data_IF_972462641740
#
_entry.id   IF_972462641740
#
_cell.length_a   1.000
_cell.length_b   1.000
_cell.length_c   1.000
_cell.angle_alpha   90.00
_cell.angle_beta   90.00
_cell.angle_gamma   90.00
#
_symmetry.space_group_name_H-M   'P 1'
#
loop_
_entity.id
_entity.type
_entity.pdbx_description
1 polymer ?
#
# COMPACT_ATOMS: atom_id res chain seq x y z
N UNK A 1 6.45 -26.14 0.69
CA UNK A 1 6.73 -24.57 0.65
C UNK A 1 6.00 -23.83 1.40
N UNK A 2 4.74 -24.14 2.39
CA UNK A 2 3.92 -23.24 2.95
C UNK A 2 4.02 -22.35 3.89
N UNK A 3 5.20 -23.33 5.03
CA UNK A 3 5.50 -22.95 6.06
C UNK A 3 6.46 -21.02 6.26
N UNK A 4 7.09 -21.80 5.14
CA UNK A 4 8.50 -20.46 5.00
C UNK A 4 7.77 -19.05 4.27
N UNK A 5 6.63 -19.27 3.45
CA UNK A 5 6.05 -17.98 2.75
C UNK A 5 5.26 -17.42 3.31
N UNK A 6 4.12 -18.42 4.14
CA UNK A 6 3.26 -17.60 4.88
C UNK A 6 4.17 -16.74 6.07
N UNK A 7 5.26 -17.13 6.37
CA UNK A 7 6.66 -16.37 7.38
C UNK A 7 6.33 -15.39 6.61
N UNK A 8 7.22 -15.20 5.67
CA UNK A 8 7.66 -13.87 4.95
C UNK A 8 6.32 -12.74 4.79
N UNK A 9 5.17 -13.30 4.41
CA UNK A 9 4.32 -12.21 4.10
C UNK A 9 3.78 -11.82 5.39
N UNK A 10 3.38 -12.50 6.46
CA UNK A 10 2.91 -11.99 7.68
C UNK A 10 3.75 -11.20 8.52
N UNK A 11 5.40 -11.46 8.46
CA UNK A 11 6.36 -10.49 8.90
C UNK A 11 6.08 -8.91 8.59
N UNK A 12 6.30 -9.29 7.08
CA UNK A 12 6.33 -7.57 5.73
C UNK A 12 5.18 -7.15 6.48
N UNK A 13 3.79 -7.71 6.59
CA UNK A 13 2.73 -7.00 7.32
C UNK A 13 2.34 -6.48 8.68
N UNK A 14 3.45 -7.25 9.49
CA UNK A 14 3.97 -7.17 10.91
C UNK A 14 4.43 -6.12 10.95
N UNK A 15 5.46 -6.24 10.40
CA UNK A 15 6.42 -4.79 9.95
C UNK A 15 5.80 -3.19 10.02
N UNK A 16 5.18 -3.43 9.18
CA UNK A 16 4.22 -2.47 8.21
C UNK A 16 3.30 -1.53 9.42
N UNK A 17 2.40 -2.57 9.81
CA UNK A 17 1.59 -1.90 11.33
C UNK A 17 2.08 -1.47 12.46
N UNK A 18 3.43 -2.31 12.56
CA UNK A 18 4.77 -1.85 13.84
C UNK A 18 5.24 -0.45 13.61
N UNK A 19 5.67 -0.24 12.38
CA UNK A 19 6.02 0.82 11.75
C UNK A 19 5.01 2.49 11.38
N UNK A 20 3.77 2.03 11.09
CA UNK A 20 2.33 2.50 11.19
C UNK A 20 1.89 2.89 12.22
N UNK A 21 2.09 2.27 13.48
CA UNK A 21 1.79 2.28 15.06
C UNK A 21 2.35 3.48 15.66
N UNK A 22 4.25 3.44 15.45
CA UNK A 22 5.48 3.73 15.72
C UNK A 22 5.08 5.68 15.10
N UNK A 23 4.76 5.54 14.04
CA UNK A 23 5.33 6.40 13.52
C UNK A 23 4.14 7.42 13.41
N UNK A 24 2.76 7.36 13.50
CA UNK A 24 1.68 7.69 13.85
C UNK A 24 1.41 8.20 15.77
N UNK A 25 1.72 6.87 16.24
CA UNK A 25 2.09 7.51 17.97
C UNK A 25 2.92 8.69 17.98
N UNK A 26 4.20 8.83 17.15
CA UNK A 26 5.04 9.46 17.46
C UNK A 26 4.26 11.06 17.04
N UNK A 27 3.64 11.37 16.00
CA UNK A 27 2.89 12.40 15.76
C UNK A 27 2.03 13.06 17.05
N UNK A 28 1.08 11.84 17.15
CA UNK A 28 -0.07 12.23 18.40
C UNK A 28 0.63 12.38 19.70
N UNK A 29 1.93 12.20 20.25
CA UNK A 29 2.11 12.22 21.14
C UNK A 29 3.04 13.69 20.88
N UNK A 30 3.66 13.66 20.33
CA UNK A 30 4.33 14.72 19.87
C UNK A 30 3.39 16.23 19.76
N UNK A 31 2.34 16.12 19.27
CA UNK A 31 1.13 17.03 19.19
C UNK A 31 1.39 17.91 17.94
N UNK A 32 2.71 17.65 17.17
CA UNK A 32 3.56 17.79 15.79
C UNK A 32 3.17 16.84 14.54
N UNK A 33 3.13 17.31 14.11
CA UNK A 33 2.37 16.32 12.53
C UNK A 33 1.32 15.82 12.70
N UNK A 34 -0.18 16.36 12.74
CA UNK A 34 -0.91 15.96 12.87
C UNK A 34 -1.54 16.13 11.81
N UNK A 35 -1.30 17.09 10.50
CA UNK A 35 -1.69 17.19 8.97
C UNK A 35 -1.20 15.66 8.65
N UNK A 36 0.06 15.82 8.69
CA UNK A 36 1.19 14.45 7.69
C UNK A 36 0.58 13.27 8.45
N UNK A 37 -0.01 13.12 9.67
CA UNK A 37 -0.50 11.64 10.32
C UNK A 37 -1.91 12.16 9.40
N UNK A 38 -2.70 13.11 9.31
CA UNK A 38 -4.12 12.55 8.78
C UNK A 38 -3.74 12.20 7.04
N UNK A 39 -3.22 12.76 6.64
CA UNK A 39 -2.72 12.17 5.53
C UNK A 39 -2.12 10.41 5.31
N UNK A 40 -1.19 10.45 6.49
CA UNK A 40 -1.62 8.86 6.41
C UNK A 40 -2.13 7.71 6.96
N UNK A 41 -3.25 8.64 7.83
CA UNK A 41 -4.72 7.75 7.72
C UNK A 41 -4.86 7.32 6.38
N UNK A 42 -5.06 8.25 5.68
CA UNK A 42 -6.04 8.17 4.25
C UNK A 42 -5.19 7.27 3.58
N UNK A 43 -4.41 6.02 3.89
CA UNK A 43 -4.01 4.96 3.48
C UNK A 43 -4.83 3.88 3.61
N UNK A 44 -4.91 3.83 5.29
CA UNK A 44 -5.97 2.91 5.91
C UNK A 44 -6.98 2.59 4.80
N UNK A 45 -7.84 3.51 3.95
CA UNK A 45 -9.36 3.54 3.22
C UNK A 45 -8.44 2.55 1.87
N UNK A 46 -7.29 2.29 1.62
CA UNK A 46 -7.02 0.94 0.80
C UNK A 46 -7.68 -0.11 1.44
N UNK A 47 -6.27 -0.14 2.92
CA UNK A 47 -6.63 -1.16 3.53
C UNK A 47 -7.94 -1.82 3.91
N UNK A 48 -9.09 -1.16 3.77
CA UNK A 48 -10.57 -1.51 3.87
C UNK A 48 -10.79 -2.27 2.53
N UNK A 49 -10.51 -1.83 1.47
CA UNK A 49 -10.59 -2.87 0.32
C UNK A 49 -9.72 -4.09 -0.24
N UNK A 50 -8.76 -3.90 0.78
CA UNK A 50 -8.13 -5.26 0.85
C UNK A 50 -8.55 -6.32 1.70
N UNK A 51 -9.04 -5.85 2.86
CA UNK A 51 -9.96 -6.87 3.76
C UNK A 51 -11.11 -7.13 2.85
N UNK A 52 -11.86 -6.81 2.57
CA UNK A 52 -13.25 -6.77 1.98
C UNK A 52 -12.81 -7.81 0.81
N UNK A 53 -11.60 -7.55 0.06
CA UNK A 53 -11.04 -8.86 -0.52
C UNK A 53 -10.80 -9.80 -0.17
N UNK A 54 -10.15 -9.72 0.72
CA UNK A 54 -9.49 -11.38 1.64
C UNK A 54 -10.67 -11.41 2.13
N UNK A 55 -12.10 -10.72 2.41
CA UNK A 55 -13.27 -11.13 3.07
C UNK A 55 -13.55 -12.34 2.19
N UNK A 56 -14.08 -11.72 0.88
CA UNK A 56 -15.02 -12.37 -0.13
C UNK A 56 -13.97 -13.40 -1.27
N UNK A 57 -12.68 -13.61 -0.64
CA UNK A 57 -11.94 -14.30 -0.81
C UNK A 57 -12.47 -15.80 0.05
N UNK A 58 -12.03 -15.39 1.33
CA UNK A 58 -12.28 -16.15 2.54
C UNK A 58 -13.17 -16.98 2.85
N UNK A 59 -14.70 -16.54 2.00
CA UNK A 59 -16.85 -16.65 2.37
C UNK A 59 -16.31 -17.17 0.84
N UNK A 60 -15.84 -17.53 0.25
CA UNK A 60 -16.12 -18.40 -1.18
C UNK A 60 -17.26 -17.45 -1.81
N UNK A 61 -17.75 -16.28 -1.34
CA UNK A 61 -18.44 -15.27 -2.30
C UNK A 61 -18.04 -14.82 -3.66
N UNK A 62 -16.91 -15.23 -3.89
CA UNK A 62 -16.07 -15.33 -5.06
C UNK A 62 -17.01 -16.03 -6.20
N UNK A 63 -17.31 -17.13 -5.98
CA UNK A 63 -18.19 -18.49 -6.92
C UNK A 63 -19.13 -17.73 -6.99
N UNK A 64 -19.84 -17.07 -6.11
CA UNK A 64 -21.39 -16.87 -5.86
C UNK A 64 -21.87 -15.70 -6.81
N UNK A 65 -21.38 -14.17 -6.57
CA UNK A 65 -20.87 -13.13 -6.71
C UNK A 65 -19.73 -13.23 -7.75
N UNK A 66 -18.92 -13.18 -9.14
CA UNK A 66 -17.88 -13.13 -10.02
C UNK A 66 -17.63 -11.68 -10.26
N UNK A 67 -18.80 -10.87 -10.64
CA UNK A 67 -18.72 -10.10 -11.19
C UNK A 67 -18.26 -8.77 -10.38
N UNK A 68 -19.46 -8.95 -9.20
CA UNK A 68 -18.33 -8.08 -7.91
C UNK A 68 -17.09 -8.55 -7.43
N UNK A 69 -16.91 -9.44 -7.64
CA UNK A 69 -15.50 -9.43 -7.61
C UNK A 69 -14.82 -8.94 -7.98
N UNK A 70 -15.04 -8.98 -9.87
CA UNK A 70 -13.71 -8.64 -10.50
C UNK A 70 -13.93 -7.48 -10.23
N UNK A 71 -14.70 -6.27 -10.34
CA UNK A 71 -14.97 -5.21 -9.68
C UNK A 71 -14.10 -4.86 -8.56
N UNK A 72 -14.39 -5.45 -7.48
CA UNK A 72 -13.29 -5.46 -6.30
C UNK A 72 -12.03 -5.35 -6.39
N UNK A 73 -11.31 -6.28 -7.29
CA UNK A 73 -10.21 -6.21 -7.62
C UNK A 73 -9.37 -5.25 -8.10
N UNK A 74 -10.23 -4.69 -9.10
CA UNK A 74 -9.99 -3.21 -10.17
C UNK A 74 -10.16 -1.97 -9.32
N UNK A 75 -10.98 -2.25 -8.23
CA UNK A 75 -11.24 -0.86 -7.54
C UNK A 75 -10.04 -0.68 -5.94
N UNK A 76 -9.70 -2.40 -5.90
CA UNK A 76 -8.35 -2.53 -4.91
C UNK A 76 -7.26 -2.09 -5.53
N UNK A 77 -7.01 -2.38 -6.48
CA UNK A 77 -5.66 -1.52 -7.56
C UNK A 77 -5.63 -0.34 -7.63
N UNK A 78 -6.89 0.29 -8.01
CA UNK A 78 -6.74 1.91 -7.97
C UNK A 78 -7.08 2.49 -6.62
N UNK A 79 -7.96 2.05 -5.76
CA UNK A 79 -7.41 2.66 -4.53
C UNK A 79 -6.17 1.95 -4.11
N UNK A 80 -5.12 1.46 -4.34
CA UNK A 80 -3.84 1.18 -3.46
C UNK A 80 -2.97 2.17 -4.49
N UNK A 81 -2.73 2.47 -5.66
CA UNK A 81 -2.54 3.34 -6.53
C UNK A 81 -2.67 4.92 -6.23
N UNK A 82 -3.76 5.24 -5.71
CA UNK A 82 -4.38 6.78 -5.15
C UNK A 82 -3.82 6.55 -4.13
N UNK A 83 -4.41 5.87 -2.82
CA UNK A 83 -4.56 6.30 -2.03
C UNK A 83 -3.58 5.60 -0.83
N UNK A 84 -2.30 4.98 -1.22
CA UNK A 84 -0.99 4.77 -1.06
C UNK A 84 -0.29 5.33 -1.41
N UNK A 85 0.23 4.95 -3.07
CA UNK A 85 1.38 5.69 -3.55
C UNK A 85 1.62 7.41 -3.55
N UNK A 86 0.24 7.70 -3.92
CA UNK A 86 0.07 9.10 -4.00
C UNK A 86 -0.11 9.95 -2.86
N UNK A 87 -0.75 9.62 -1.98
CA UNK A 87 -0.49 9.78 -0.61
C UNK A 87 0.53 10.34 -0.29
N UNK A 88 1.62 9.40 -0.33
CA UNK A 88 2.80 8.99 0.35
C UNK A 88 3.59 9.67 -0.43
N UNK A 89 3.62 9.74 -1.90
CA UNK A 89 3.93 10.86 -3.30
C UNK A 89 3.96 12.24 -2.46
N UNK A 90 3.16 12.60 -2.12
CA UNK A 90 2.47 13.95 -1.79
C UNK A 90 2.98 14.20 -0.56
N UNK A 91 3.15 13.19 0.61
CA UNK A 91 3.61 13.47 2.10
C UNK A 91 5.20 13.81 1.40
N UNK A 92 6.16 12.76 0.82
CA UNK A 92 7.21 13.25 0.77
C UNK A 92 7.93 14.87 0.01
N UNK A 93 6.67 14.74 -0.80
CA UNK A 93 6.99 15.76 -1.70
C UNK A 93 6.55 17.31 -0.82
N UNK A 94 5.81 17.47 0.13
CA UNK A 94 5.39 18.25 1.20
C UNK A 94 6.18 18.30 2.18
N UNK A 95 6.82 17.28 2.43
CA UNK A 95 8.48 17.07 3.37
C UNK A 95 9.23 17.92 2.90
N UNK A 96 9.71 17.63 1.26
CA UNK A 96 10.52 18.20 0.77
C UNK A 96 10.53 20.12 0.97
N UNK A 97 9.41 20.21 0.61
CA UNK A 97 8.91 22.06 0.36
C UNK A 97 9.30 22.51 1.61
N UNK A 98 9.13 21.79 2.66
CA UNK A 98 8.58 22.23 4.09
C UNK A 98 10.18 21.97 5.02
N UNK A 99 11.21 21.39 3.95
CA UNK A 99 12.25 21.42 4.92
C UNK A 99 13.08 22.15 5.46
N UNK A 100 12.90 23.44 5.07
CA UNK A 100 13.69 24.59 5.75
C UNK A 100 13.04 24.92 6.88
N UNK A 101 11.65 24.95 7.27
CA UNK A 101 10.44 25.47 8.46
C UNK A 101 10.66 24.15 9.49
N UNK A 102 11.14 23.20 9.14
CA UNK A 102 10.39 21.51 10.20
C UNK A 102 12.30 21.81 10.88
N UNK A 103 11.89 21.77 12.27
CA UNK A 103 13.25 21.12 12.76
C UNK A 103 14.28 19.71 12.30
N UNK A 104 15.20 19.75 11.88
CA UNK A 104 15.73 18.76 11.43
C UNK A 104 15.04 17.26 11.48
N UNK A 105 14.90 17.02 13.06
CA UNK A 105 14.61 15.50 13.34
C UNK A 105 13.58 15.25 12.86
N UNK A 106 12.40 16.01 12.55
CA UNK A 106 11.16 15.66 11.65
C UNK A 106 11.42 15.78 10.44
N UNK A 107 11.94 16.32 10.16
CA UNK A 107 12.88 16.04 8.45
C UNK A 107 13.15 14.75 8.05
N UNK A 108 13.94 14.39 9.11
CA UNK A 108 14.33 13.10 9.24
C UNK A 108 12.97 11.89 8.78
N UNK A 109 12.22 12.37 10.66
CA UNK A 109 11.44 11.30 10.55
C UNK A 109 10.44 10.99 8.96
N UNK A 110 10.27 12.58 8.55
CA UNK A 110 8.97 12.35 7.35
C UNK A 110 9.80 12.00 6.06
N UNK A 111 10.69 12.40 6.11
CA UNK A 111 11.39 11.45 4.68
C UNK A 111 11.68 10.09 4.87
N UNK A 112 12.82 9.91 6.14
CA UNK A 112 12.84 8.20 6.28
C UNK A 112 11.69 7.56 6.08
N UNK A 113 10.67 7.85 7.11
CA UNK A 113 9.26 7.58 7.30
C UNK A 113 8.77 7.18 5.52
N UNK A 114 8.65 8.37 5.58
CA UNK A 114 7.62 8.34 3.96
C UNK A 114 8.42 7.28 2.78
N UNK A 115 9.74 7.14 2.47
CA UNK A 115 10.57 6.47 1.70
C UNK A 115 10.66 5.21 2.21
N UNK A 116 10.60 4.55 3.66
CA UNK A 116 10.55 3.15 4.39
C UNK A 116 9.00 3.27 3.33
N UNK A 117 7.98 3.63 4.37
CA UNK A 117 6.42 3.33 3.48
C UNK A 117 6.19 3.47 1.82
N UNK A 118 7.09 3.65 1.12
CA UNK A 118 6.58 3.67 -0.10
C UNK A 118 7.08 2.22 -0.68
N UNK A 119 7.72 2.07 -0.36
CA UNK A 119 9.03 0.74 -0.52
C UNK A 119 8.20 -0.88 -0.16
N UNK A 120 7.63 -0.27 1.34
CA UNK A 120 6.84 -1.65 1.81
C UNK A 120 5.26 -1.30 1.23
N UNK A 121 4.82 -0.05 0.35
CA UNK A 121 3.64 -0.52 -0.10
C UNK A 121 3.69 -0.59 -1.67
N UNK A 122 4.76 -0.53 -1.97
CA UNK A 122 5.19 -0.75 -3.64
C UNK A 122 5.06 -2.59 -3.60
N UNK A 123 5.45 -2.87 -2.60
CA UNK A 123 5.87 -3.94 -2.50
C UNK A 123 4.70 -4.74 -2.80
N UNK A 124 3.75 -4.51 -1.60
CA UNK A 124 2.63 -4.80 -1.45
C UNK A 124 0.91 -4.81 -2.52
N UNK A 125 1.47 -4.02 -3.33
CA UNK A 125 0.53 -3.48 -4.62
C UNK A 125 1.22 -4.43 -5.77
N UNK A 126 2.19 -4.84 -5.84
CA UNK A 126 3.05 -6.19 -6.24
C UNK A 126 2.23 -7.21 -6.33
N UNK A 127 2.23 -7.66 -4.67
CA UNK A 127 1.86 -8.95 -4.32
C UNK A 127 0.56 -8.90 -4.65
N UNK A 128 -0.19 -7.90 -4.33
CA UNK A 128 -1.60 -7.99 -5.00
C UNK A 128 -1.92 -7.97 -6.25
N UNK A 129 -1.18 -7.21 -7.22
CA UNK A 129 -0.73 -7.60 -7.97
C UNK A 129 -0.96 -9.14 -8.78
N UNK A 130 0.19 -9.44 -8.19
CA UNK A 130 0.62 -10.65 -8.60
C UNK A 130 -0.06 -11.86 -8.29
N UNK A 131 -1.13 -12.31 -7.12
CA UNK A 131 -1.91 -12.85 -6.53
C UNK A 131 -3.43 -12.52 -7.11
N UNK A 132 -3.57 -11.23 -7.62
CA UNK A 132 -4.78 -11.27 -8.66
C UNK A 132 -4.52 -11.74 -10.10
N UNK A 133 -3.29 -12.12 -10.45
CA UNK A 133 -3.19 -12.76 -11.51
C UNK A 133 -2.97 -11.44 -13.19
N UNK A 134 -2.82 -10.14 -12.40
CA UNK A 134 -2.82 -8.96 -13.74
C UNK A 134 -1.49 -9.26 -14.07
N UNK A 135 -0.02 -9.76 -12.96
CA UNK A 135 1.34 -9.89 -14.00
C UNK A 135 1.61 -10.43 -14.79
N UNK A 136 0.41 -11.79 -14.49
CA UNK A 136 0.50 -12.94 -15.39
C UNK A 136 -0.17 -12.77 -16.95
N UNK A 137 -1.60 -11.45 -17.17
CA UNK A 137 -1.84 -10.91 -18.19
C UNK A 137 -0.98 -10.27 -18.88
N UNK A 138 -0.13 -9.27 -18.09
CA UNK A 138 0.79 -8.28 -18.31
C UNK A 138 2.11 -8.82 -19.62
N UNK A 139 2.33 -9.85 -19.01
CA UNK A 139 3.51 -10.72 -19.71
C UNK A 139 2.80 -11.38 -21.03
N UNK A 140 1.79 -11.73 -21.15
CA UNK A 140 1.29 -12.53 -22.17
C UNK A 140 1.02 -11.06 -23.51
N UNK A 141 0.17 -9.96 -22.36
CA UNK A 141 0.11 -8.79 -23.68
C UNK A 141 1.61 -8.79 -24.37
N UNK A 142 2.49 -8.52 -23.18
CA UNK A 142 3.79 -8.23 -24.00
C UNK A 142 4.51 -8.85 -25.10
N UNK A 143 4.46 -10.63 -24.38
CA UNK A 143 5.07 -11.46 -25.48
C UNK A 143 3.68 -11.47 -26.73
N UNK A 144 2.78 -11.04 -27.00
CA UNK A 144 1.66 -11.03 -27.88
C UNK A 144 2.30 -9.95 -28.43
N UNK A 145 2.86 -8.66 -27.98
CA UNK A 145 3.02 -7.54 -29.15
C UNK A 145 4.55 -8.06 -29.73
N UNK A 146 5.27 -8.24 -29.36
CA UNK A 146 6.43 -8.70 -29.38
C UNK A 146 6.73 -10.09 -30.88
N UNK A 147 5.07 -10.33 -30.98
CA UNK A 147 5.15 -11.52 -32.20
C UNK A 147 4.35 -10.84 -32.91
N UNK A 148 3.90 -10.12 -32.94
CA UNK A 148 3.02 -9.02 -34.07
C UNK A 148 4.06 -7.95 -34.66
N UNK A 149 5.24 -7.92 -34.49
CA UNK A 149 6.29 -6.61 -34.65
C UNK A 149 7.26 -7.92 -35.19
#
# INVERSE_FOLDING_TARGET
MSKHEWNKYTLELAVHHIATFFFLGAAIWSGKFLIYALWALLMEVNSVFLHLRTIFNISGALKIYPILYKWLLHINIFTALIFRLGVQGFQIHWAFKNLNNMHFIYCIIALCGGSLFIIINCMLILRIASTDGYLGKFSKYIAKNNRDN
#
